data_IF_907942402459
#
_entry.id   IF_907942402459
#
_cell.length_a   1.000
_cell.length_b   1.000
_cell.length_c   1.000
_cell.angle_alpha   90.00
_cell.angle_beta   90.00
_cell.angle_gamma   90.00
#
_symmetry.space_group_name_H-M   'P 1'
#
loop_
_entity.id
_entity.type
_entity.pdbx_description
1 polymer ?
#
# COMPACT_ATOMS: atom_id res chain seq x y z
N UNK A 1 9.96 -9.58 -9.38
CA UNK A 1 10.39 -8.88 -8.03
C UNK A 1 9.54 -7.71 -7.82
N UNK A 2 9.32 -7.53 -6.19
CA UNK A 2 7.99 -6.76 -5.65
C UNK A 2 8.83 -6.30 -4.57
N UNK A 3 8.71 -4.78 -4.40
CA UNK A 3 8.99 -3.94 -3.58
C UNK A 3 8.41 -2.83 -3.11
N UNK A 4 8.47 -2.67 -1.69
CA UNK A 4 7.19 -1.55 -1.16
C UNK A 4 7.97 -0.16 -0.85
N UNK A 5 7.15 0.73 -0.53
CA UNK A 5 7.47 2.17 -0.52
C UNK A 5 6.70 2.97 0.04
N UNK A 6 6.34 3.83 0.93
CA UNK A 6 5.22 4.95 1.48
C UNK A 6 5.65 6.16 0.66
N UNK A 7 4.44 6.96 1.13
CA UNK A 7 4.42 8.46 0.77
C UNK A 7 5.47 9.24 0.04
N UNK A 8 5.09 8.93 -1.33
CA UNK A 8 6.06 10.16 -2.44
C UNK A 8 5.60 11.62 -2.45
N UNK A 9 4.57 11.64 -2.08
CA UNK A 9 3.89 13.19 -2.27
C UNK A 9 4.67 13.71 -3.69
N UNK A 10 4.20 13.26 -4.40
CA UNK A 10 5.07 13.66 -5.57
C UNK A 10 4.50 15.51 -5.87
N UNK A 11 5.74 16.72 -5.98
CA UNK A 11 7.17 16.32 -6.43
C UNK A 11 8.14 15.89 -5.26
N UNK A 12 7.91 15.93 -3.71
CA UNK A 12 8.62 15.99 -3.10
C UNK A 12 9.03 15.30 -2.94
N UNK A 13 8.54 14.09 -2.18
CA UNK A 13 9.54 13.01 -1.61
C UNK A 13 9.32 11.53 -3.27
N UNK A 14 9.27 12.00 -4.07
CA UNK A 14 9.12 11.11 -5.37
C UNK A 14 10.55 10.51 -5.65
N UNK A 15 11.50 11.31 -5.38
CA UNK A 15 12.73 11.41 -5.35
C UNK A 15 13.91 10.31 -4.90
N UNK A 16 13.34 9.59 -3.96
CA UNK A 16 13.45 8.57 -3.29
C UNK A 16 13.37 7.27 -4.41
N UNK A 17 12.55 7.49 -5.48
CA UNK A 17 12.50 6.51 -6.59
C UNK A 17 13.78 6.78 -7.63
N UNK A 18 14.32 7.48 -7.43
CA UNK A 18 15.11 7.67 -8.90
C UNK A 18 16.83 6.80 -8.90
N UNK A 19 17.35 6.35 -9.75
CA UNK A 19 18.28 5.34 -9.60
C UNK A 19 19.37 5.21 -9.00
N UNK A 20 19.72 6.18 -8.59
CA UNK A 20 20.82 6.63 -7.71
C UNK A 20 20.28 6.17 -6.21
N UNK A 21 18.96 6.32 -5.83
CA UNK A 21 18.08 6.09 -4.59
C UNK A 21 18.06 5.17 -4.59
N UNK A 22 17.23 3.84 -5.14
CA UNK A 22 16.59 2.92 -6.00
C UNK A 22 17.43 2.31 -7.35
N UNK A 23 18.83 1.94 -6.98
CA UNK A 23 19.41 1.03 -8.33
C UNK A 23 19.05 -0.07 -8.77
N UNK A 24 18.39 -0.98 -8.02
CA UNK A 24 17.37 -2.50 -8.13
C UNK A 24 16.82 -2.08 -9.35
N UNK A 25 16.45 -1.26 -9.08
CA UNK A 25 15.03 -0.88 -10.50
C UNK A 25 16.14 -1.22 -11.97
N UNK A 26 17.21 -0.53 -12.08
CA UNK A 26 17.63 -1.17 -13.19
C UNK A 26 17.74 -2.63 -13.74
N UNK A 27 17.80 -3.37 -12.95
CA UNK A 27 17.76 -4.51 -13.43
C UNK A 27 15.86 -5.32 -12.96
N UNK A 28 15.06 -4.44 -13.12
CA UNK A 28 13.87 -4.91 -13.23
C UNK A 28 13.02 -4.71 -14.34
N UNK A 29 11.74 -5.35 -14.71
CA UNK A 29 11.33 -5.19 -15.93
C UNK A 29 9.83 -5.04 -15.66
N UNK A 30 8.85 -4.92 -16.51
CA UNK A 30 7.37 -4.03 -16.78
C UNK A 30 7.00 -5.69 -15.76
N UNK A 31 7.14 -6.49 -15.61
CA UNK A 31 6.93 -7.83 -15.04
C UNK A 31 6.82 -7.49 -13.66
N UNK A 32 7.98 -7.05 -12.73
CA UNK A 32 8.18 -6.68 -11.40
C UNK A 32 7.44 -5.29 -10.99
N UNK A 33 6.97 -5.45 -9.86
CA UNK A 33 6.15 -4.27 -9.23
C UNK A 33 6.74 -3.57 -8.12
N UNK A 34 6.73 -2.33 -8.44
CA UNK A 34 6.60 -1.43 -6.89
C UNK A 34 5.58 -1.05 -6.43
N UNK A 35 5.23 -1.15 -5.25
CA UNK A 35 4.22 -0.28 -4.46
C UNK A 35 4.15 0.77 -3.63
N UNK A 36 3.32 0.99 -3.52
CA UNK A 36 3.79 2.65 -3.05
C UNK A 36 2.66 2.81 -1.85
N UNK A 37 2.83 2.65 -0.28
CA UNK A 37 1.87 2.45 0.89
C UNK A 37 1.09 3.92 0.91
N UNK A 38 0.45 4.31 0.01
CA UNK A 38 -0.22 5.55 -0.06
C UNK A 38 0.01 7.15 -0.31
N UNK A 39 -0.30 8.22 -0.29
CA UNK A 39 0.20 9.21 -0.12
C UNK A 39 1.40 9.75 -1.22
N UNK A 40 0.52 9.14 -2.66
CA UNK A 40 1.00 9.28 -4.00
C UNK A 40 1.26 10.60 -4.65
N UNK A 41 0.41 11.26 -4.42
CA UNK A 41 0.69 13.22 -4.53
C UNK A 41 0.34 13.28 -6.30
N UNK A 42 1.28 12.45 -7.35
CA UNK A 42 1.07 12.87 -8.54
C UNK A 42 -0.06 13.02 -9.51
N UNK A 43 -1.34 12.82 -8.78
CA UNK A 43 -2.79 13.07 -9.28
C UNK A 43 -3.18 14.25 -8.80
N UNK A 44 -3.11 15.46 -8.98
CA UNK A 44 -3.12 16.32 -7.92
C UNK A 44 -4.01 17.25 -8.25
N UNK A 45 -4.22 18.02 -9.85
CA UNK A 45 -4.22 19.08 -10.15
C UNK A 45 -4.56 18.88 -12.31
N UNK A 46 -6.04 18.99 -12.30
CA UNK A 46 -6.29 18.91 -13.54
C UNK A 46 -5.62 19.37 -14.50
N UNK A 47 -5.22 18.81 -15.92
CA UNK A 47 -4.37 19.30 -16.92
C UNK A 47 -2.52 19.97 -16.30
N UNK A 48 -2.06 19.84 -15.77
CA UNK A 48 -1.00 20.30 -14.69
C UNK A 48 0.21 19.36 -15.70
N UNK A 49 0.87 20.36 -15.96
CA UNK A 49 2.40 20.09 -16.57
C UNK A 49 2.95 18.92 -15.74
N UNK A 50 2.91 19.56 -14.34
CA UNK A 50 3.74 18.98 -13.15
C UNK A 50 3.52 17.00 -13.05
N UNK A 51 2.09 17.65 -12.55
CA UNK A 51 1.76 15.90 -12.77
C UNK A 51 2.00 15.03 -14.14
N UNK A 52 1.70 15.93 -15.53
CA UNK A 52 1.73 14.77 -16.41
C UNK A 52 3.33 14.24 -16.08
N UNK A 53 4.44 15.40 -15.98
CA UNK A 53 5.69 15.24 -15.97
C UNK A 53 6.11 14.20 -15.14
N UNK A 54 5.61 13.63 -14.09
CA UNK A 54 6.00 12.84 -13.05
C UNK A 54 4.96 11.72 -13.30
N UNK A 55 3.82 11.83 -13.56
CA UNK A 55 3.36 10.34 -14.19
C UNK A 55 4.33 9.51 -15.17
N UNK A 56 4.34 10.33 -16.43
CA UNK A 56 5.22 10.02 -17.37
C UNK A 56 6.89 9.40 -16.78
N UNK A 57 7.32 9.87 -16.11
CA UNK A 57 8.21 9.66 -15.40
C UNK A 57 8.12 8.45 -14.72
N UNK A 58 7.68 7.65 -13.59
CA UNK A 58 6.78 6.93 -13.40
C UNK A 58 6.56 5.96 -14.04
N UNK A 59 5.71 6.18 -15.16
CA UNK A 59 5.23 5.14 -16.28
C UNK A 59 6.80 4.53 -17.34
N UNK A 60 7.77 5.40 -16.96
CA UNK A 60 9.29 5.18 -17.99
C UNK A 60 9.75 4.20 -17.03
N UNK A 61 9.92 4.32 -15.74
CA UNK A 61 10.57 2.81 -14.99
C UNK A 61 10.26 1.51 -15.40
N UNK A 62 11.12 0.92 -15.39
CA UNK A 62 11.63 -0.27 -16.02
C UNK A 62 10.23 -1.11 -15.06
N UNK A 63 9.58 -0.76 -13.90
CA UNK A 63 8.87 -1.74 -13.09
C UNK A 63 7.74 -1.24 -13.84
N UNK A 64 6.65 -2.06 -13.40
CA UNK A 64 5.05 -1.52 -12.79
C UNK A 64 5.22 -0.91 -12.15
N UNK A 65 4.47 0.38 -11.50
CA UNK A 65 4.05 1.14 -10.25
C UNK A 65 2.82 0.93 -9.84
N UNK A 66 2.43 0.51 -8.31
CA UNK A 66 1.30 0.45 -7.98
C UNK A 66 1.19 1.33 -6.71
N UNK A 67 -0.19 1.95 -6.34
CA UNK A 67 -0.18 2.75 -4.92
C UNK A 67 -1.17 2.29 -3.97
N UNK A 68 -1.50 2.19 -3.30
CA UNK A 68 -2.69 2.35 -3.10
C UNK A 68 -3.40 4.06 -2.46
N UNK A 69 -3.84 4.70 -2.20
CA UNK A 69 -4.79 6.21 -1.68
C UNK A 69 -4.15 6.19 -0.15
N UNK A 70 -3.75 7.41 -0.16
CA UNK A 70 -3.32 7.75 1.20
C UNK A 70 -4.21 9.31 1.37
N UNK A 71 -4.29 10.04 2.57
CA UNK A 71 -5.31 11.34 3.01
C UNK A 71 -4.70 12.56 1.91
N UNK A 72 -3.59 12.31 1.49
CA UNK A 72 -3.30 13.47 0.23
C UNK A 72 -3.68 13.10 -1.14
N UNK A 73 -4.03 12.69 -1.63
CA UNK A 73 -5.17 12.77 -2.81
C UNK A 73 -6.02 13.66 -3.25
N UNK A 74 -6.00 13.67 -4.65
CA UNK A 74 -7.19 14.34 -5.29
C UNK A 74 -8.49 13.35 -5.64
N UNK A 75 -9.34 12.70 -5.02
CA UNK A 75 -10.08 11.73 -5.19
C UNK A 75 -10.94 12.22 -6.36
N UNK A 76 -11.04 13.19 -6.65
CA UNK A 76 -12.26 13.73 -7.68
C UNK A 76 -11.43 13.58 -9.09
N UNK A 77 -10.05 13.76 -9.12
CA UNK A 77 -9.77 13.11 -10.19
C UNK A 77 -9.12 12.01 -10.73
N UNK A 78 -8.55 11.09 -9.24
CA UNK A 78 -8.49 9.76 -9.31
C UNK A 78 -9.26 8.81 -9.54
N UNK A 79 -10.60 9.31 -9.37
CA UNK A 79 -11.91 8.12 -9.76
C UNK A 79 -12.56 8.71 -11.00
N UNK A 80 -12.02 9.74 -11.53
CA UNK A 80 -12.03 9.63 -13.33
C UNK A 80 -11.21 8.75 -14.03
N UNK A 81 -10.41 8.09 -13.63
CA UNK A 81 -9.60 7.16 -14.37
C UNK A 81 -10.12 6.29 -14.78
N UNK A 82 -9.94 5.38 -15.98
CA UNK A 82 -11.01 4.14 -16.25
C UNK A 82 -10.02 3.04 -15.29
N UNK A 83 -11.16 2.45 -14.46
CA UNK A 83 -10.92 1.00 -13.82
C UNK A 83 -11.23 -0.05 -14.87
N UNK A 84 -10.01 -0.91 -14.79
CA UNK A 84 -9.69 -2.41 -15.34
C UNK A 84 -9.34 -3.37 -14.32
N UNK A 85 -9.69 -4.51 -14.59
CA UNK A 85 -8.72 -5.51 -14.06
C UNK A 85 -7.46 -6.00 -13.99
N UNK A 86 -6.97 -5.56 -13.00
CA UNK A 86 -5.01 -6.35 -13.06
C UNK A 86 -4.79 -7.28 -12.07
N UNK A 87 -4.02 -7.98 -12.13
CA UNK A 87 -3.77 -8.99 -11.13
C UNK A 87 -4.88 -9.77 -10.31
N UNK A 88 -6.36 -9.83 -10.45
CA UNK A 88 -7.72 -10.57 -10.16
C UNK A 88 -8.02 -9.49 -9.10
N UNK A 89 -7.66 -7.91 -9.11
CA UNK A 89 -8.42 -7.31 -8.60
C UNK A 89 -8.82 -5.87 -9.65
N UNK A 90 -9.42 -5.27 -8.92
CA UNK A 90 -9.32 -3.72 -9.83
C UNK A 90 -8.73 -2.69 -9.37
N UNK A 91 -8.33 -2.02 -10.54
CA UNK A 91 -7.42 -0.76 -10.33
C UNK A 91 -8.17 0.55 -11.07
N UNK A 92 -7.64 2.01 -10.86
CA UNK A 92 -7.71 2.59 -11.81
C UNK A 92 -6.43 2.82 -12.53
N UNK A 93 -6.78 2.67 -14.00
CA UNK A 93 -5.38 2.74 -14.97
C UNK A 93 -4.79 4.33 -15.05
N UNK A 94 -4.05 4.43 -14.14
CA UNK A 94 -3.08 5.82 -14.29
C UNK A 94 -2.89 6.13 -16.01
N UNK A 95 -1.75 5.34 -16.13
CA UNK A 95 -1.27 5.23 -16.73
C UNK A 95 -0.87 3.35 -17.82
N UNK A 96 0.19 3.74 -18.55
CA UNK A 96 0.46 2.16 -19.28
C UNK A 96 0.65 1.17 -18.01
N UNK A 97 1.64 1.38 -17.31
CA UNK A 97 2.19 0.55 -16.25
C UNK A 97 2.18 1.59 -14.81
N UNK A 98 1.11 2.68 -14.55
CA UNK A 98 0.82 3.05 -13.86
C UNK A 98 -0.79 2.63 -13.04
N UNK A 99 -0.48 2.49 -11.49
CA UNK A 99 -1.89 1.33 -11.15
C UNK A 99 -2.70 2.25 -9.82
N UNK A 100 -3.88 2.82 -9.49
CA UNK A 100 -4.32 2.99 -8.37
C UNK A 100 -5.06 2.01 -8.12
N UNK A 101 -4.22 0.86 -6.88
CA UNK A 101 -4.90 -0.29 -6.31
C UNK A 101 -6.24 0.23 -5.66
N UNK A 102 -7.48 -0.25 -5.99
CA UNK A 102 -8.88 -0.45 -5.29
C UNK A 102 -9.12 -0.70 -3.91
N UNK A 103 -9.32 -0.16 -3.06
CA UNK A 103 -9.74 -0.11 -1.70
C UNK A 103 -10.39 -1.83 -1.83
N UNK A 104 -9.64 -2.73 -0.53
CA UNK A 104 -10.67 -3.84 -0.52
C UNK A 104 -10.22 -4.63 -1.45
N UNK A 105 -9.54 -4.57 -2.62
CA UNK A 105 -9.29 -5.51 -3.41
C UNK A 105 -8.12 -6.55 -2.52
N UNK A 106 -8.07 -7.44 -3.77
CA UNK A 106 -7.15 -8.23 -3.41
C UNK A 106 -6.26 -9.16 -4.96
N UNK A 107 -4.64 -8.61 -4.95
CA UNK A 107 -4.09 -9.23 -5.89
C UNK A 107 -3.45 -10.06 -5.88
N UNK A 108 -3.08 -11.02 -7.17
CA UNK A 108 -2.02 -11.95 -6.94
C UNK A 108 -0.91 -11.15 -7.58
N UNK A 109 0.02 -10.80 -7.48
CA UNK A 109 1.48 -10.48 -8.00
C UNK A 109 2.69 -11.31 -7.39
N UNK A 110 3.44 -11.91 -8.95
CA UNK A 110 4.66 -12.71 -8.55
C UNK A 110 3.88 -14.14 -8.04
N UNK A 111 2.59 -14.44 -8.12
CA UNK A 111 2.38 -15.86 -7.37
C UNK A 111 2.11 -15.46 -5.80
N UNK A 112 2.19 -14.29 -5.23
CA UNK A 112 1.80 -14.00 -3.94
C UNK A 112 0.74 -12.84 -3.72
N UNK A 113 -0.31 -13.50 -2.60
CA UNK A 113 -1.26 -12.47 -2.28
C UNK A 113 -1.42 -11.15 -1.91
N UNK A 114 -1.85 -9.99 -2.47
CA UNK A 114 -1.89 -8.73 -1.56
C UNK A 114 -2.94 -8.44 -1.01
N UNK A 115 -3.61 -7.84 0.22
CA UNK A 115 -4.79 -7.29 0.17
C UNK A 115 -4.36 -5.52 0.41
N UNK A 116 -4.96 -4.78 -0.03
CA UNK A 116 -5.00 -3.20 0.13
C UNK A 116 -5.83 -2.68 0.45
N UNK A 117 -5.93 -1.87 1.21
CA UNK A 117 -6.50 -0.78 1.51
C UNK A 117 -6.40 0.79 2.34
N UNK A 118 -6.39 1.37 1.25
CA UNK A 118 -6.06 2.77 0.87
C UNK A 118 -6.82 3.46 2.12
N UNK A 119 -6.43 4.58 2.44
CA UNK A 119 -7.34 5.74 3.23
C UNK A 119 -6.20 6.27 4.34
N UNK A 120 -6.58 7.04 5.02
CA UNK A 120 -5.73 7.64 6.52
C UNK A 120 -6.77 8.69 6.81
N UNK A 121 -6.94 9.18 8.38
CA UNK A 121 -7.30 10.64 8.34
C UNK A 121 -6.28 12.08 8.70
N UNK A 122 -6.72 12.81 7.94
CA UNK A 122 -5.80 13.87 7.89
C UNK A 122 -6.07 14.63 9.50
N UNK A 123 -4.77 15.13 10.16
CA UNK A 123 -4.99 15.50 11.47
C UNK A 123 -4.75 17.22 11.23
N UNK A 124 -4.52 17.46 10.09
CA UNK A 124 -4.78 19.00 9.41
C UNK A 124 -5.60 19.75 8.51
N UNK A 125 -7.22 18.84 8.68
CA UNK A 125 -8.21 18.94 7.64
C UNK A 125 -8.59 20.34 7.99
N UNK A 126 -8.98 21.03 9.33
CA UNK A 126 -9.79 21.91 10.06
C UNK A 126 -8.50 23.01 9.31
N UNK A 127 -7.30 23.23 8.64
CA UNK A 127 -6.35 24.26 8.07
C UNK A 127 -6.77 24.22 6.50
N UNK A 128 -7.32 22.90 6.18
CA UNK A 128 -7.64 22.79 4.94
C UNK A 128 -9.34 23.11 4.11
N UNK A 129 -9.19 23.03 2.56
CA UNK A 129 -10.43 23.30 2.04
C UNK A 129 -10.49 21.93 1.01
N UNK A 130 -12.02 21.63 1.37
CA UNK A 130 -12.75 20.11 1.15
C UNK A 130 -12.88 20.70 -0.80
N UNK A 131 -12.80 19.75 -1.69
CA UNK A 131 -12.55 19.76 -2.81
C UNK A 131 -11.00 20.80 -3.41
N UNK A 132 -10.14 21.10 -2.71
CA UNK A 132 -8.81 21.70 -2.89
C UNK A 132 -7.74 21.27 -2.19
N UNK A 133 -7.93 21.20 -1.21
CA UNK A 133 -6.43 20.42 -0.44
C UNK A 133 -6.68 19.19 0.43
N UNK A 134 -8.16 19.02 0.37
CA UNK A 134 -8.52 17.81 1.69
C UNK A 134 -9.83 17.63 0.59
N UNK A 135 -10.32 15.93 0.63
CA UNK A 135 -11.48 15.50 0.33
C UNK A 135 -11.87 14.57 1.37
N UNK A 136 -13.35 14.23 2.03
CA UNK A 136 -14.07 13.41 2.23
C UNK A 136 -13.71 11.73 2.62
N UNK A 137 -13.46 11.59 0.86
CA UNK A 137 -13.14 10.23 0.45
C UNK A 137 -11.87 9.95 0.85
N UNK A 138 -10.77 10.79 1.82
CA UNK A 138 -9.71 10.35 2.11
C UNK A 138 -9.65 9.06 3.56
N UNK A 139 -11.06 9.03 4.12
CA UNK A 139 -11.36 7.53 4.53
C UNK A 139 -12.22 6.50 3.81
N UNK A 140 -12.45 5.78 4.05
CA UNK A 140 -13.01 4.26 3.29
C UNK A 140 -14.55 3.96 4.09
N UNK A 141 -15.54 4.64 2.79
CA UNK A 141 -17.16 4.46 2.93
C UNK A 141 -17.44 3.44 3.53
N UNK A 142 -18.44 3.12 4.61
CA UNK A 142 -18.97 1.87 5.05
C UNK A 142 -19.15 0.90 3.92
N UNK A 143 -19.42 1.02 2.82
CA UNK A 143 -19.50 0.37 1.68
C UNK A 143 -18.06 -0.52 1.36
N UNK A 144 -17.21 0.53 1.33
CA UNK A 144 -15.49 0.05 0.62
C UNK A 144 -15.65 -0.62 1.80
N UNK A 145 -15.48 -0.64 2.89
CA UNK A 145 -14.99 -1.65 4.18
C UNK A 145 -15.78 -2.42 4.01
N UNK A 146 -17.09 -2.96 3.86
CA UNK A 146 -17.81 -4.11 3.68
C UNK A 146 -17.06 -4.87 2.60
N UNK A 147 -17.09 -4.24 1.51
CA UNK A 147 -16.30 -4.76 0.24
C UNK A 147 -14.87 -5.28 0.69
N UNK A 148 -14.27 -4.63 1.34
CA UNK A 148 -12.93 -5.15 2.03
C UNK A 148 -13.06 -6.61 2.89
N UNK A 149 -13.85 -6.45 3.50
CA UNK A 149 -14.25 -7.90 4.57
C UNK A 149 -14.62 -8.82 3.69
N UNK A 150 -15.46 -8.50 2.23
CA UNK A 150 -16.16 -9.36 1.88
C UNK A 150 -15.04 -10.51 0.94
N UNK A 151 -14.21 -9.38 0.33
CA UNK A 151 -12.68 -9.74 -0.46
C UNK A 151 -12.35 -11.07 0.71
N UNK A 152 -11.94 -10.61 1.65
CA UNK A 152 -11.55 -11.00 2.45
C UNK A 152 -12.10 -12.72 3.10
N UNK A 153 -12.94 -12.49 3.28
CA UNK A 153 -13.81 -13.79 3.55
C UNK A 153 -14.08 -14.80 2.23
N UNK A 154 -13.89 -14.21 0.95
CA UNK A 154 -14.61 -14.82 -0.16
C UNK A 154 -12.87 -15.48 -0.55
N UNK A 155 -11.66 -14.63 -0.20
CA UNK A 155 -10.07 -15.29 -0.19
C UNK A 155 -9.81 -16.04 1.05
N UNK A 156 -10.60 -16.83 2.04
CA UNK A 156 -10.41 -18.04 3.01
C UNK A 156 -9.86 -17.12 4.11
N UNK A 157 -10.25 -15.91 4.50
CA UNK A 157 -9.48 -15.10 5.75
C UNK A 157 -7.80 -14.99 5.67
N UNK A 158 -6.86 -15.13 4.17
CA UNK A 158 -5.88 -15.49 4.13
C UNK A 158 -5.21 -14.38 3.28
N UNK A 159 -4.32 -13.61 3.31
CA UNK A 159 -3.41 -13.06 2.21
C UNK A 159 -2.21 -13.47 2.54
N UNK A 160 -1.15 -12.86 1.88
CA UNK A 160 0.28 -13.25 1.72
C UNK A 160 0.72 -12.07 2.78
N UNK A 161 0.40 -10.43 2.17
CA UNK A 161 0.82 -9.18 2.21
C UNK A 161 -0.95 -8.61 2.72
N UNK A 162 -0.40 -8.03 3.32
CA UNK A 162 -1.45 -6.41 3.52
C UNK A 162 -0.67 -5.46 3.63
N UNK A 163 -1.07 -4.66 2.45
CA UNK A 163 -0.88 -3.13 2.18
C UNK A 163 -1.80 -1.95 2.21
N UNK A 164 -1.63 -1.16 3.29
CA UNK A 164 -2.52 0.29 3.69
C UNK A 164 -1.92 1.23 3.61
N UNK A 165 -2.43 2.27 4.01
CA UNK A 165 -2.06 3.68 3.97
C UNK A 165 -1.40 4.03 5.61
N UNK A 166 -2.40 3.44 6.21
CA UNK A 166 -2.88 3.82 7.75
C UNK A 166 -2.84 2.43 8.46
N UNK A 167 -2.56 2.30 9.19
CA UNK A 167 -2.20 1.15 10.38
C UNK A 167 -3.16 0.90 11.68
N UNK A 168 -3.30 -0.76 11.91
CA UNK A 168 -4.00 -0.58 13.01
C UNK A 168 -3.93 0.15 14.25
N UNK A 169 -5.12 0.23 15.45
CA UNK A 169 -4.76 0.98 16.47
C UNK A 169 -3.50 1.03 17.60
N UNK A 170 -3.30 -0.68 17.66
CA UNK A 170 -1.85 -0.78 18.34
C UNK A 170 -0.95 -0.19 17.97
N UNK A 171 -0.56 -0.91 16.97
CA UNK A 171 0.72 -0.14 15.95
C UNK A 171 0.76 1.45 15.87
N UNK A 172 -0.47 2.12 15.61
CA UNK A 172 -0.38 3.55 15.74
C UNK A 172 -0.23 4.23 17.01
N UNK A 173 -0.90 3.36 18.36
CA UNK A 173 -0.34 3.38 19.77
C UNK A 173 1.16 3.45 19.73
N UNK A 174 1.65 2.67 19.23
CA UNK A 174 3.21 2.15 19.56
C UNK A 174 4.06 3.04 18.96
N UNK A 175 3.45 4.05 17.61
CA UNK A 175 4.19 5.10 17.07
C UNK A 175 4.35 6.53 17.73
N UNK A 176 3.23 6.22 19.01
CA UNK A 176 3.03 7.59 20.05
C UNK A 176 2.03 8.57 19.82
N UNK A 177 0.91 8.23 18.22
CA UNK A 177 -0.04 8.64 18.13
C UNK A 177 -1.56 7.84 18.62
N UNK A 178 -2.31 8.82 18.66
CA UNK A 178 -3.61 8.26 19.27
C UNK A 178 -4.93 8.28 18.40
N UNK A 179 -5.20 7.10 17.72
CA UNK A 179 -6.33 6.77 16.84
C UNK A 179 -7.83 6.52 17.29
N UNK A 180 -8.00 7.26 18.11
CA UNK A 180 -9.32 7.29 18.89
C UNK A 180 -9.55 8.59 19.07
N UNK A 181 -8.96 9.46 19.50
CA UNK A 181 -9.32 11.21 19.34
C UNK A 181 -9.85 11.71 18.58
N UNK A 182 -10.94 11.05 17.91
CA UNK A 182 -12.01 11.72 17.08
C UNK A 182 -13.93 11.10 17.32
N UNK A 183 -14.74 12.05 17.55
CA UNK A 183 -15.89 11.93 17.68
C UNK A 183 -16.42 11.09 16.33
N UNK A 184 -16.05 11.20 15.04
CA UNK A 184 -16.43 10.72 13.56
C UNK A 184 -16.33 9.37 13.82
N UNK A 185 -17.93 8.35 13.39
CA UNK A 185 -18.22 7.58 13.86
C UNK A 185 -17.66 6.65 12.72
N UNK A 186 -17.22 7.46 11.66
CA UNK A 186 -17.06 6.39 9.80
C UNK A 186 -15.56 6.36 10.48
N UNK A 187 -14.59 7.05 10.81
CA UNK A 187 -13.29 6.93 11.27
C UNK A 187 -13.19 5.90 12.54
N UNK A 188 -14.14 6.02 13.21
CA UNK A 188 -14.12 4.95 14.16
C UNK A 188 -14.04 3.53 13.49
N UNK A 189 -15.27 3.38 12.41
CA UNK A 189 -15.46 2.04 11.79
C UNK A 189 -14.50 1.81 11.20
N UNK A 190 -13.46 2.68 10.59
CA UNK A 190 -11.88 2.37 9.56
C UNK A 190 -10.92 1.79 10.66
N UNK A 191 -10.39 2.19 11.61
CA UNK A 191 -9.76 1.98 12.71
C UNK A 191 -10.09 0.35 13.39
N UNK A 192 -11.66 -0.10 13.76
CA UNK A 192 -11.81 -1.04 14.35
C UNK A 192 -12.44 -2.24 12.75
N UNK A 193 -12.51 -1.83 11.59
CA UNK A 193 -11.69 -2.58 10.36
C UNK A 193 -10.54 -3.10 10.22
N UNK A 194 -9.20 -1.89 10.38
CA UNK A 194 -8.38 -2.49 10.78
C UNK A 194 -7.40 -3.25 11.66
N UNK A 195 -7.80 -3.55 12.62
CA UNK A 195 -8.08 -3.90 14.28
C UNK A 195 -8.81 -5.39 13.71
N UNK A 196 -9.68 -5.67 12.98
CA UNK A 196 -10.30 -6.68 12.99
C UNK A 196 -9.81 -7.84 11.96
N UNK A 197 -9.05 -6.87 11.15
CA UNK A 197 -7.99 -7.65 10.09
C UNK A 197 -7.05 -8.07 10.66
N UNK A 198 -6.00 -7.03 11.69
CA UNK A 198 -5.45 -7.67 12.37
C UNK A 198 -4.85 -9.13 13.20
N UNK A 199 -6.29 -8.71 13.98
CA UNK A 199 -6.76 -9.98 15.03
C UNK A 199 -7.03 -11.70 13.77
N UNK A 200 -7.74 -11.27 12.62
CA UNK A 200 -8.62 -12.38 12.32
C UNK A 200 -8.04 -12.79 10.98
N UNK A 201 -7.44 -12.18 10.39
CA UNK A 201 -7.10 -12.53 8.94
C UNK A 201 -5.79 -13.15 9.24
N UNK A 202 -5.23 -14.33 8.17
CA UNK A 202 -3.68 -15.25 8.32
C UNK A 202 -3.07 -14.25 7.09
N UNK A 203 -1.81 -13.25 7.92
CA UNK A 203 -0.73 -12.69 6.61
C UNK A 203 0.56 -12.75 7.58
N UNK A 204 1.26 -12.72 6.54
CA UNK A 204 2.65 -12.58 6.94
C UNK A 204 3.39 -11.04 7.26
N UNK A 205 2.84 -10.21 6.61
CA UNK A 205 3.55 -9.29 7.05
C UNK A 205 2.32 -8.50 6.52
N UNK A 206 2.46 -6.75 7.24
CA UNK A 206 1.23 -5.86 6.72
C UNK A 206 2.40 -4.46 6.71
N UNK A 207 2.69 -4.05 5.34
CA UNK A 207 3.16 -2.29 5.14
C UNK A 207 2.08 -1.10 5.34
N UNK A 208 2.66 0.09 5.61
CA UNK A 208 2.05 1.23 5.74
C UNK A 208 3.24 2.45 5.62
N UNK A 209 2.34 2.88 5.51
CA UNK A 209 2.81 4.64 5.25
C UNK A 209 2.50 5.54 6.35
N UNK A 210 1.97 6.76 5.92
CA UNK A 210 1.08 7.81 6.80
C UNK A 210 2.21 8.43 7.88
N UNK A 211 2.53 7.84 8.25
CA UNK A 211 3.59 8.45 9.80
C UNK A 211 5.14 8.93 9.23
N UNK A 212 5.68 8.43 8.11
CA UNK A 212 6.78 9.01 7.57
C UNK A 212 7.91 8.72 8.44
N UNK A 213 7.43 6.94 9.04
CA UNK A 213 8.72 6.56 9.85
C UNK A 213 9.07 5.15 8.81
N UNK A 214 10.04 4.72 8.76
CA UNK A 214 11.18 3.45 8.79
C UNK A 214 11.02 2.68 9.89
N UNK A 215 10.24 1.97 9.89
CA UNK A 215 10.12 1.06 11.67
C UNK A 215 9.34 -0.62 11.42
N UNK A 216 9.91 -0.92 12.08
CA UNK A 216 9.29 -2.44 12.10
C UNK A 216 9.08 -2.66 13.47
N UNK A 217 7.67 -3.19 14.00
CA UNK A 217 7.13 -3.62 14.65
C UNK A 217 6.28 -4.39 15.23
N UNK A 218 6.08 -5.31 16.66
CA UNK A 218 5.22 -6.49 16.52
C UNK A 218 4.05 -6.22 17.35
N UNK A 219 3.05 -5.94 16.40
CA UNK A 219 1.33 -6.33 17.43
C UNK A 219 0.45 -7.58 17.06
N UNK A 220 -0.73 -7.35 18.20
CA UNK A 220 -1.32 -8.62 17.80
C UNK A 220 -1.02 -9.80 17.40
N UNK A 221 0.41 -10.03 17.54
CA UNK A 221 1.21 -11.52 17.47
C UNK A 221 1.90 -11.37 15.82
N UNK A 222 2.15 -10.02 15.20
CA UNK A 222 2.37 -10.53 13.51
C UNK A 222 3.02 -8.97 13.31
N UNK A 223 4.44 -9.21 12.30
CA UNK A 223 4.92 -7.72 11.89
C UNK A 223 4.67 -7.32 10.99
N UNK A 224 4.76 -5.92 11.62
CA UNK A 224 4.50 -4.32 11.23
C UNK A 224 5.37 -3.77 10.36
N UNK A 225 5.42 -3.84 9.37
CA UNK A 225 6.57 -2.47 8.59
C UNK A 225 6.43 -0.95 8.49
N UNK A 226 6.39 -0.24 8.70
CA UNK A 226 6.25 1.14 8.38
C UNK A 226 7.37 1.70 7.56
N UNK A 227 6.79 2.38 5.89
CA UNK A 227 7.63 2.66 4.94
C UNK A 227 7.36 3.87 4.92
N UNK A 228 8.78 5.05 4.71
CA UNK A 228 8.30 6.12 4.67
C UNK A 228 9.97 6.37 3.30
N UNK A 229 10.87 6.25 3.95
CA UNK A 229 12.42 6.58 2.86
C UNK A 229 13.18 5.48 2.81
N UNK A 230 12.50 3.96 3.28
CA UNK A 230 13.05 3.13 2.93
C UNK A 230 12.29 2.27 1.32
N UNK A 231 12.71 1.37 0.61
CA UNK A 231 12.21 0.77 -0.57
C UNK A 231 13.01 -0.35 -0.42
N UNK A 232 11.81 -1.46 0.35
CA UNK A 232 12.06 -2.65 0.93
C UNK A 232 11.50 -3.71 -0.30
N UNK A 233 12.35 -4.67 -0.68
CA UNK A 233 12.31 -5.70 -1.31
C UNK A 233 11.34 -6.78 -0.54
N UNK A 234 10.11 -7.09 -1.19
CA UNK A 234 9.22 -8.53 -0.30
C UNK A 234 10.34 -9.86 -1.01
N UNK A 235 11.00 -10.56 -0.04
CA UNK A 235 11.56 -11.49 0.55
C UNK A 235 10.62 -12.73 -0.50
N UNK A 236 11.43 -13.55 -1.26
CA UNK A 236 11.04 -14.62 -2.24
C UNK A 236 10.95 -15.90 -1.32
N UNK A 237 10.11 -16.22 -1.12
CA UNK A 237 9.38 -17.51 -0.29
C UNK A 237 10.65 -18.56 -0.49
N UNK A 238 11.56 -18.85 0.58
CA UNK A 238 12.33 -19.91 0.34
C UNK A 238 11.60 -20.85 0.26
N UNK A 239 10.98 -21.52 -1.24
CA UNK A 239 10.69 -22.88 -0.52
C UNK A 239 11.94 -24.25 -0.64
N UNK A 240 12.06 -24.25 0.60
CA UNK A 240 13.70 -25.40 0.96
C UNK A 240 12.73 -26.07 -0.46
N UNK A 241 13.67 -26.53 -1.54
CA UNK A 241 13.80 -27.31 -2.27
C UNK A 241 13.71 -28.70 -1.57
N UNK A 242 12.83 -29.74 -2.29
CA UNK A 242 13.03 -30.99 -1.39
C UNK A 242 14.62 -31.51 -1.75
N UNK A 243 15.36 -30.95 -2.76
CA UNK A 243 16.94 -31.05 -2.42
C UNK A 243 17.88 -30.54 -1.95
N UNK A 244 17.41 -29.15 -1.28
CA UNK A 244 17.73 -28.46 -0.27
C UNK A 244 17.37 -29.39 1.27
N UNK A 245 16.20 -29.60 1.41
CA UNK A 245 15.74 -30.90 2.54
C UNK A 245 16.96 -32.27 2.06
N UNK A 246 16.61 -32.89 1.43
CA UNK A 246 17.92 -33.81 1.30
C UNK A 246 18.85 -33.28 1.43
N UNK A 247 19.80 -32.26 0.94
CA UNK A 247 21.22 -32.06 1.26
C UNK A 247 21.76 -31.81 2.81
N UNK A 248 20.18 -31.30 3.43
CA UNK A 248 20.76 -31.17 4.68
C UNK A 248 20.27 -32.23 5.34
N UNK A 249 19.87 -32.86 5.38
CA UNK A 249 19.56 -34.67 6.36
C UNK A 249 20.81 -35.37 5.99
N UNK A 250 21.24 -35.35 4.50
CA UNK A 250 22.58 -35.87 4.55
C UNK A 250 23.85 -35.33 5.04
N UNK A 251 23.72 -34.09 5.53
CA UNK A 251 24.90 -33.64 6.57
C UNK A 251 24.51 -33.58 7.87
N UNK A 252 23.88 -34.42 8.07
CA UNK A 252 23.27 -34.72 9.22
C UNK A 252 24.11 -35.79 10.46
N UNK A 253 24.23 -37.13 9.08
CA UNK A 253 24.37 -38.55 8.93
C UNK A 253 25.90 -38.95 9.01
N UNK A 254 26.48 -37.39 8.79
CA UNK A 254 28.08 -37.54 9.04
C UNK A 254 28.48 -36.96 9.95
#
# INVERSE_FOLDING_TARGET
MIYVTGDTHCPKDVHKLNTKNFPEQRQMTKDDTLIICGDFGAVWERDSGEDRFWLNWLDDKNCTVCFCDGNHENFDLLYEYPIVEWNGGKVHQIRESVFHLMRGEVYTIEGKTFFVLGGAMSLDKQYRKEGISWWSQEIPSPEEMAHAMTNLINNGLKVDYIITHDAPSRVVKYLGFNPHETSDYVIKMFYNLLDTIALHIDYKKWYFGHFHMDVNCEAYGKEFVGVYNKIVKIEEDNKLSLDSLVMELEKQDK
#
